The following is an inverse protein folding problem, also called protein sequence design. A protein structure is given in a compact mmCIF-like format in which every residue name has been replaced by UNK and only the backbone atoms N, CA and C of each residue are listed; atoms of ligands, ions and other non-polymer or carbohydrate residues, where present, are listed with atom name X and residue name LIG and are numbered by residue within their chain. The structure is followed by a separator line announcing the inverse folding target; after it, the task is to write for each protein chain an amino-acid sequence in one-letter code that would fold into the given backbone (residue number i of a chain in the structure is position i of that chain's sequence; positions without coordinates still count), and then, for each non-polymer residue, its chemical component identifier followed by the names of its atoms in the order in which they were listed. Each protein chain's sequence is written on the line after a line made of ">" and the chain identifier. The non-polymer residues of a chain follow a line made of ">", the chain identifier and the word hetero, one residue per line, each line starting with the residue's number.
data_IF_707827166847
#
_entry.id   IF_707827166847
#
_cell.length_a   1.000
_cell.length_b   1.000
_cell.length_c   1.000
_cell.angle_alpha   90.00
_cell.angle_beta   90.00
_cell.angle_gamma   90.00
#
_symmetry.space_group_name_H-M   'P 1'
#
loop_
_entity.id
_entity.type
_entity.pdbx_description
1 polymer ?
#
# COMPACT_ATOMS: atom_id res chain seq x y z
N UNK A 1 -10.93 10.61 6.36
CA UNK A 1 -10.18 11.78 6.33
C UNK A 1 -9.88 12.38 7.39
N UNK A 2 -8.79 12.87 7.99
CA UNK A 2 -9.18 13.83 9.28
C UNK A 2 -8.56 15.23 8.12
N UNK A 3 -9.50 15.89 8.31
CA UNK A 3 -9.40 17.06 7.80
C UNK A 3 -8.75 17.79 8.87
N UNK A 4 -7.78 19.06 9.04
CA UNK A 4 -7.37 19.88 9.84
C UNK A 4 -8.47 19.90 11.01
N UNK A 5 -8.45 20.31 12.30
CA UNK A 5 -8.98 20.49 13.41
C UNK A 5 -9.53 21.95 13.09
N UNK A 6 -11.01 22.13 13.44
CA UNK A 6 -11.84 23.61 12.77
C UNK A 6 -10.74 24.88 13.80
N UNK A 7 -9.86 24.52 14.64
CA UNK A 7 -9.45 25.74 14.94
C UNK A 7 -8.09 26.08 14.32
N UNK A 8 -7.95 25.25 13.63
CA UNK A 8 -6.33 25.48 12.72
C UNK A 8 -6.77 25.91 11.25
N UNK A 9 -8.09 25.54 10.22
CA UNK A 9 -9.22 25.66 9.38
C UNK A 9 -9.37 27.72 9.91
N UNK A 10 -9.91 27.73 10.97
CA UNK A 10 -10.25 29.33 11.34
C UNK A 10 -9.10 29.86 11.65
N UNK A 11 -7.70 29.68 11.76
CA UNK A 11 -6.57 30.05 11.77
C UNK A 11 -5.68 30.29 10.50
N UNK A 12 -6.22 29.42 9.72
CA UNK A 12 -5.65 29.57 8.52
C UNK A 12 -6.47 30.88 7.51
N UNK A 13 -7.92 30.77 8.00
CA UNK A 13 -8.85 31.89 7.35
C UNK A 13 -8.59 32.93 7.69
N UNK A 14 -8.47 33.05 9.09
CA UNK A 14 -8.33 34.75 9.72
C UNK A 14 -6.99 35.05 9.68
N UNK A 15 -6.00 34.32 9.00
CA UNK A 15 -4.72 34.73 8.61
C UNK A 15 -4.94 36.00 8.11
N UNK A 16 -4.31 37.43 8.41
CA UNK A 16 -3.84 38.73 7.84
C UNK A 16 -2.20 38.73 7.04
N UNK A 17 -2.54 39.58 6.35
CA UNK A 17 -0.70 39.83 5.93
C UNK A 17 0.16 40.41 7.09
N UNK A 18 1.07 40.40 7.53
CA UNK A 18 2.18 40.70 8.51
C UNK A 18 3.55 41.09 8.09
N UNK A 19 3.69 42.08 7.90
CA UNK A 19 5.06 42.53 7.29
C UNK A 19 5.13 42.48 6.01
N UNK A 20 6.53 41.76 5.48
CA UNK A 20 6.84 41.74 4.23
C UNK A 20 5.90 40.75 3.62
N UNK A 21 5.12 39.61 4.16
CA UNK A 21 4.46 38.48 4.12
C UNK A 21 3.20 38.77 3.24
N UNK A 22 3.23 38.36 1.90
CA UNK A 22 1.34 38.47 1.38
C UNK A 22 0.94 36.16 1.03
N UNK A 23 -0.16 36.57 1.64
CA UNK A 23 -0.47 35.71 1.82
C UNK A 23 -0.74 34.78 0.02
N UNK A 24 -0.66 33.82 -0.44
CA UNK A 24 -1.29 32.86 -1.60
C UNK A 24 -1.50 31.81 -1.42
N UNK A 25 -2.44 31.91 -2.96
CA UNK A 25 -3.14 30.26 -2.78
C UNK A 25 -2.17 29.05 -3.12
N UNK A 26 -2.66 27.78 -3.20
CA UNK A 26 -1.72 26.82 -3.70
C UNK A 26 -1.91 26.85 -5.48
N UNK A 27 -1.29 26.39 -6.05
CA UNK A 27 -1.65 26.48 -7.25
C UNK A 27 -1.76 25.56 -8.06
N UNK A 28 -2.56 25.64 -8.86
CA UNK A 28 -3.04 24.33 -9.87
C UNK A 28 -2.24 23.28 -9.99
N UNK A 29 -2.50 22.79 -9.15
CA UNK A 29 -1.97 20.75 -9.31
C UNK A 29 -0.86 20.54 -8.52
N UNK A 30 -0.93 21.39 -7.34
CA UNK A 30 -0.66 21.41 -5.75
C UNK A 30 -1.19 20.91 -4.92
N UNK A 31 -1.27 19.66 -4.34
CA UNK A 31 -1.96 18.37 -3.58
C UNK A 31 -1.48 18.27 -2.31
N UNK A 32 -0.35 18.91 -2.06
CA UNK A 32 0.49 18.75 -0.22
C UNK A 32 -0.43 19.04 0.21
N UNK A 33 -1.05 18.06 1.19
CA UNK A 33 -1.61 17.89 2.49
C UNK A 33 -0.65 19.32 3.30
N UNK A 34 -0.09 19.58 3.39
CA UNK A 34 0.61 20.96 4.13
C UNK A 34 -0.26 22.10 4.35
N UNK A 35 -1.07 22.22 2.56
CA UNK A 35 -1.81 22.92 2.42
C UNK A 35 -3.57 23.12 3.67
N UNK A 36 -3.44 22.33 4.03
CA UNK A 36 -4.78 22.01 5.67
C UNK A 36 -4.18 22.51 6.67
N UNK A 37 -2.90 23.12 7.00
CA UNK A 37 -2.02 23.11 8.51
C UNK A 37 -1.34 24.44 8.27
N UNK A 38 -1.67 25.32 7.28
CA UNK A 38 -0.90 26.85 7.18
C UNK A 38 -0.78 27.48 5.96
N UNK A 39 -0.29 28.81 5.93
CA UNK A 39 -0.44 29.88 4.77
C UNK A 39 0.97 29.61 3.79
N UNK A 40 0.41 29.73 2.99
CA UNK A 40 1.37 30.01 1.51
C UNK A 40 1.54 30.99 1.74
N UNK A 41 2.74 31.56 1.98
CA UNK A 41 3.28 33.15 1.47
C UNK A 41 4.22 33.79 0.48
N UNK A 42 4.17 34.55 0.54
CA UNK A 42 4.81 35.05 -0.69
C UNK A 42 5.81 36.20 0.15
N UNK A 43 7.65 36.58 -0.18
CA UNK A 43 7.89 37.30 0.45
C UNK A 43 9.29 37.74 -0.67
N UNK A 44 9.60 39.00 -0.42
CA UNK A 44 10.81 39.92 -1.13
C UNK A 44 12.11 39.76 -0.20
N UNK A 45 12.81 38.90 -0.53
CA UNK A 45 14.18 38.79 -0.04
C UNK A 45 15.64 39.01 -1.38
N UNK A 46 16.38 39.99 -1.30
CA UNK A 46 17.49 39.83 -1.89
C UNK A 46 17.04 40.26 -3.31
N UNK A 47 16.30 41.20 -3.43
CA UNK A 47 15.64 41.45 -4.85
C UNK A 47 15.27 40.16 -5.32
N UNK A 48 14.92 39.05 -4.97
CA UNK A 48 14.12 38.20 -5.26
C UNK A 48 13.02 37.57 -4.33
N UNK A 49 12.16 37.08 -4.70
CA UNK A 49 10.58 36.45 -4.78
C UNK A 49 10.84 35.61 -4.21
N UNK A 50 10.51 35.12 -2.88
CA UNK A 50 10.58 33.67 -2.33
C UNK A 50 9.09 33.50 -1.45
N UNK A 51 8.85 32.14 -2.25
CA UNK A 51 7.60 31.07 -1.52
C UNK A 51 7.97 30.34 -0.45
N UNK A 52 7.59 30.55 1.21
CA UNK A 52 7.48 30.30 2.19
C UNK A 52 5.92 29.57 3.01
N UNK A 53 5.66 28.54 3.49
CA UNK A 53 4.90 28.17 4.40
C UNK A 53 4.86 28.50 5.68
N UNK A 54 3.92 29.19 6.48
CA UNK A 54 3.67 28.98 7.60
C UNK A 54 2.70 28.38 8.33
N UNK A 55 3.10 27.73 9.69
CA UNK A 55 2.45 26.32 10.56
C UNK A 55 1.23 26.92 10.87
N UNK A 56 0.64 26.70 10.82
CA UNK A 56 -0.72 27.20 11.70
C UNK A 56 -1.51 26.00 12.82
N UNK A 57 -0.68 25.24 13.10
CA UNK A 57 -1.26 23.88 13.81
C UNK A 57 -1.46 23.81 15.45
N UNK A 58 -0.62 24.74 15.57
CA UNK A 58 -0.71 25.33 17.63
C UNK A 58 -0.63 26.36 17.53
N UNK A 59 -0.63 26.81 18.68
CA UNK A 59 -0.68 27.98 19.17
C UNK A 59 1.13 28.57 19.17
N UNK A 60 1.63 27.87 19.79
CA UNK A 60 3.43 28.42 19.34
C UNK A 60 3.32 28.61 17.84
N UNK A 61 3.16 27.74 16.88
CA UNK A 61 3.02 27.78 15.76
C UNK A 61 2.72 29.34 15.03
N UNK A 62 1.59 30.04 15.69
CA UNK A 62 0.59 31.18 15.47
C UNK A 62 1.61 32.08 16.07
N UNK A 63 2.83 32.00 16.89
CA UNK A 63 3.38 33.16 17.46
C UNK A 63 3.83 34.28 16.80
N UNK A 64 3.41 35.52 16.63
CA UNK A 64 4.35 36.09 15.42
C UNK A 64 5.97 36.51 15.67
N UNK A 65 6.01 36.14 16.92
CA UNK A 65 7.39 36.35 17.51
C UNK A 65 8.51 35.28 16.83
N UNK A 66 8.08 33.67 16.55
CA UNK A 66 8.23 33.03 16.03
C UNK A 66 8.56 33.08 14.34
N UNK A 67 9.92 33.50 14.18
CA UNK A 67 10.29 33.27 12.40
C UNK A 67 10.92 32.42 11.77
N UNK A 68 11.15 31.41 13.09
CA UNK A 68 11.88 30.35 12.57
C UNK A 68 10.20 29.11 12.22
N UNK A 69 9.23 29.75 12.32
CA UNK A 69 7.82 28.98 11.74
C UNK A 69 8.09 29.47 10.57
N UNK A 70 8.47 30.00 9.33
CA UNK A 70 8.67 30.20 8.10
C UNK A 70 9.60 29.05 7.54
N UNK A 71 8.76 28.31 6.68
CA UNK A 71 9.51 26.93 5.73
C UNK A 71 9.32 27.38 4.75
N UNK A 72 10.70 27.65 4.21
CA UNK A 72 11.13 27.69 2.72
C UNK A 72 10.31 26.64 1.80
N UNK A 73 9.33 26.99 0.72
CA UNK A 73 9.40 26.15 -0.20
C UNK A 73 9.94 26.11 -1.50
N UNK A 74 11.32 25.39 -1.28
CA UNK A 74 12.11 26.29 -2.16
C UNK A 74 11.76 25.00 -4.01
N UNK A 75 11.49 25.62 -4.93
CA UNK A 75 10.71 25.49 -5.91
C UNK A 75 9.88 24.63 -5.98
N UNK A 76 8.96 24.95 -5.01
CA UNK A 76 7.53 24.02 -4.84
C UNK A 76 7.65 22.58 -3.88
N UNK A 77 8.90 22.37 -3.18
CA UNK A 77 9.11 21.40 -2.80
C UNK A 77 8.58 21.31 -1.44
N UNK A 78 7.27 20.62 -0.73
CA UNK A 78 7.16 20.98 0.42
C UNK A 78 7.70 20.31 2.08
N UNK A 79 8.99 19.56 1.37
CA UNK A 79 9.58 18.80 2.22
C UNK A 79 9.84 19.19 4.01
N UNK A 80 10.34 20.48 4.07
CA UNK A 80 11.05 21.20 4.87
C UNK A 80 9.33 21.53 5.89
N UNK A 81 8.16 21.99 4.92
CA UNK A 81 6.90 21.89 5.99
C UNK A 81 6.28 20.31 6.18
N UNK A 82 6.75 19.34 5.24
CA UNK A 82 5.82 17.97 5.99
C UNK A 82 7.21 17.53 7.15
N UNK A 83 8.03 17.66 7.41
CA UNK A 83 9.38 17.51 8.25
C UNK A 83 9.11 18.24 9.24
N UNK A 84 8.42 19.66 9.56
CA UNK A 84 8.13 19.89 10.54
C UNK A 84 6.83 19.41 11.00
N UNK A 85 6.15 19.31 10.50
CA UNK A 85 4.51 18.98 10.67
C UNK A 85 4.42 17.75 11.10
N UNK A 86 5.56 16.93 11.02
CA UNK A 86 5.97 15.17 11.24
C UNK A 86 6.46 15.16 12.54
N UNK A 87 7.36 16.27 13.05
CA UNK A 87 8.55 16.38 13.81
C UNK A 87 7.69 16.86 15.31
N UNK A 88 6.78 18.18 14.87
CA UNK A 88 6.82 19.11 15.84
C UNK A 88 5.62 18.62 16.29
N UNK A 89 3.99 18.53 15.49
CA UNK A 89 2.90 18.22 15.66
C UNK A 89 2.80 16.75 15.73
N UNK A 90 3.67 15.86 15.43
CA UNK A 90 3.19 13.84 15.15
C UNK A 90 2.23 14.21 13.81
N UNK A 91 2.12 15.03 12.89
CA UNK A 91 1.57 14.69 11.68
C UNK A 91 1.94 14.14 10.88
N UNK A 92 1.51 12.62 10.49
CA UNK A 92 1.89 12.41 9.39
C UNK A 92 1.23 12.47 7.46
N UNK A 93 1.35 12.31 6.45
CA UNK A 93 0.69 12.68 5.76
C UNK A 93 0.30 11.07 5.11
N UNK A 94 -0.99 11.29 5.00
CA UNK A 94 -1.61 10.13 4.04
C UNK A 94 -0.97 9.17 3.19
N UNK A 95 -0.12 9.35 2.62
CA UNK A 95 0.81 8.44 1.93
C UNK A 95 1.98 7.42 2.83
N UNK A 96 2.15 8.33 3.71
CA UNK A 96 3.34 7.38 5.10
C UNK A 96 2.47 6.94 5.48
N UNK A 97 0.85 7.58 6.05
CA UNK A 97 -0.18 6.56 7.12
C UNK A 97 -0.53 4.81 6.35
N UNK A 98 -0.25 5.20 5.16
CA UNK A 98 -0.63 3.87 4.21
C UNK A 98 0.34 3.31 4.02
N UNK A 99 1.65 3.70 3.37
CA UNK A 99 2.92 3.08 3.81
C UNK A 99 3.02 2.10 5.16
N UNK A 100 2.75 3.06 6.30
CA UNK A 100 3.06 2.68 7.62
C UNK A 100 1.73 1.39 7.64
N UNK A 101 1.04 1.29 7.39
CA UNK A 101 -0.27 0.82 7.41
C UNK A 101 0.17 -1.03 7.21
N UNK A 102 0.42 -0.78 5.45
CA UNK A 102 0.91 -1.51 4.69
C UNK A 102 2.25 -2.66 5.46
N UNK A 103 3.46 -1.55 5.93
CA UNK A 103 4.84 -2.31 6.69
C UNK A 103 4.19 -3.03 7.69
N UNK A 104 3.21 -2.79 8.83
CA UNK A 104 2.91 -3.54 9.92
C UNK A 104 1.77 -4.81 8.99
N UNK A 105 1.03 -4.61 8.41
CA UNK A 105 0.82 -6.06 7.92
C UNK A 105 1.64 -6.46 7.40
N UNK A 106 2.49 -6.26 6.34
CA UNK A 106 3.65 -7.30 6.39
C UNK A 106 4.23 -8.05 7.76
N UNK A 107 4.44 -7.26 8.13
CA UNK A 107 5.26 -7.48 9.77
C UNK A 107 4.51 -8.83 10.19
N UNK A 108 3.38 -8.69 10.37
CA UNK A 108 1.98 -9.58 11.07
C UNK A 108 2.06 -10.83 10.06
N UNK A 109 2.34 -10.43 8.27
CA UNK A 109 2.41 -11.48 7.91
C UNK A 109 4.00 -12.42 7.87
N UNK A 110 4.85 -11.68 8.22
CA UNK A 110 5.75 -12.22 8.20
C UNK A 110 6.14 -13.31 9.46
N UNK A 111 5.74 -12.51 10.86
CA UNK A 111 5.34 -13.36 12.38
C UNK A 111 4.50 -14.51 12.07
N UNK A 112 3.49 -14.42 11.17
CA UNK A 112 3.07 -15.41 11.01
C UNK A 112 2.92 -16.82 10.06
N UNK A 113 4.09 -16.56 8.77
CA UNK A 113 4.66 -17.47 8.68
C UNK A 113 6.02 -18.01 9.36
N UNK A 114 6.47 -17.29 10.14
CA UNK A 114 7.17 -17.51 10.81
C UNK A 114 7.01 -18.57 11.96
N UNK A 115 5.73 -18.57 12.70
CA UNK A 115 5.20 -19.16 13.78
C UNK A 115 4.45 -20.22 12.84
N UNK A 116 4.77 -20.56 11.72
CA UNK A 116 3.74 -21.66 10.89
C UNK A 116 4.81 -23.07 11.31
N UNK A 117 3.75 -23.78 10.76
CA UNK A 117 3.90 -25.52 10.87
C UNK A 117 5.38 -25.53 9.65
N UNK A 118 5.14 -25.06 8.69
CA UNK A 118 5.80 -25.14 7.08
C UNK A 118 6.93 -24.73 7.67
N UNK A 119 7.26 -23.33 8.07
CA UNK A 119 8.12 -22.57 8.25
C UNK A 119 9.32 -23.89 9.56
N UNK A 120 8.84 -23.97 9.94
CA UNK A 120 9.29 -24.94 11.54
C UNK A 120 10.00 -26.38 10.89
N UNK A 121 9.06 -27.10 10.03
CA UNK A 121 9.56 -28.19 9.57
C UNK A 121 10.16 -28.23 8.13
N UNK A 122 10.19 -27.50 7.30
CA UNK A 122 10.42 -27.22 5.78
C UNK A 122 10.77 -26.11 5.27
N UNK A 123 11.52 -24.90 5.88
CA UNK A 123 11.86 -23.61 5.42
C UNK A 123 11.78 -23.28 3.64
N UNK A 124 12.51 -24.99 2.97
CA UNK A 124 12.57 -24.45 1.49
C UNK A 124 11.19 -24.84 0.67
N UNK A 125 10.33 -25.76 1.46
CA UNK A 125 9.45 -25.57 0.95
C UNK A 125 8.10 -24.64 0.69
N UNK A 126 8.25 -23.60 1.87
CA UNK A 126 7.40 -22.39 2.34
C UNK A 126 8.43 -21.48 1.12
N UNK A 127 9.52 -21.36 0.77
CA UNK A 127 10.30 -20.72 -0.22
C UNK A 127 9.75 -21.12 -1.66
N UNK A 128 9.08 -22.74 -1.83
CA UNK A 128 8.61 -23.01 -2.77
C UNK A 128 6.86 -22.18 -3.32
N UNK A 129 6.37 -22.43 -2.31
CA UNK A 129 4.95 -21.83 -1.74
C UNK A 129 5.11 -20.30 -2.30
N UNK A 130 5.68 -19.59 -1.25
CA UNK A 130 6.06 -18.40 -1.90
C UNK A 130 6.35 -17.47 -3.22
N UNK A 131 7.18 -18.34 -4.26
CA UNK A 131 7.40 -18.41 -4.88
C UNK A 131 6.52 -18.46 -6.38
N UNK A 132 5.78 -19.88 -5.79
CA UNK A 132 4.52 -20.28 -6.44
C UNK A 132 3.38 -18.90 -6.11
N UNK A 133 3.35 -18.83 -4.97
CA UNK A 133 2.01 -17.30 -5.61
C UNK A 133 2.38 -16.16 -5.92
N UNK A 134 3.70 -16.06 -5.49
CA UNK A 134 4.29 -14.59 -6.46
C UNK A 134 3.69 -14.94 -8.12
N UNK A 135 3.93 -15.92 -8.62
CA UNK A 135 3.85 -16.46 -10.07
C UNK A 135 1.87 -16.08 -10.18
N UNK A 136 1.79 -16.74 -9.96
CA UNK A 136 -0.01 -16.85 -9.78
C UNK A 136 -0.56 -15.55 -9.54
N UNK A 137 0.02 -14.99 -8.28
CA UNK A 137 -1.18 -13.76 -7.96
C UNK A 137 -0.47 -12.57 -8.94
N UNK A 138 0.43 -12.37 -9.67
CA UNK A 138 1.47 -11.62 -10.69
C UNK A 138 0.93 -12.14 -12.10
N UNK A 139 0.00 -12.91 -12.35
CA UNK A 139 0.71 -13.67 -14.15
C UNK A 139 2.16 -13.75 -14.16
N UNK A 140 3.22 -14.27 -13.69
CA UNK A 140 4.62 -13.92 -14.11
C UNK A 140 4.92 -15.16 -14.66
N UNK A 141 5.28 -15.04 -15.60
CA UNK A 141 6.31 -16.62 -16.45
C UNK A 141 6.63 -17.42 -15.00
N UNK A 142 5.87 -19.02 -15.38
CA UNK A 142 6.63 -20.54 -14.69
C UNK A 142 7.96 -20.44 -14.73
N UNK A 143 8.77 -19.36 -15.20
CA UNK A 143 10.50 -19.90 -15.36
C UNK A 143 10.85 -18.49 -15.16
N UNK A 144 10.32 -17.80 -14.03
CA UNK A 144 10.88 -16.28 -13.97
C UNK A 144 11.95 -16.75 -12.74
N UNK A 145 11.73 -17.93 -11.96
CA UNK A 145 12.86 -18.36 -10.37
C UNK A 145 13.91 -19.13 -11.69
N UNK A 146 13.95 -19.49 -13.04
CA UNK A 146 15.16 -19.97 -13.43
C UNK A 146 16.21 -18.59 -14.11
N UNK A 147 15.91 -17.45 -14.11
CA UNK A 147 16.96 -16.76 -14.72
C UNK A 147 17.59 -16.33 -13.60
N UNK A 148 18.95 -16.10 -14.35
CA UNK A 148 19.92 -16.06 -13.84
C UNK A 148 19.90 -14.64 -12.62
N UNK A 149 19.44 -13.47 -12.83
CA UNK A 149 19.12 -12.42 -11.85
C UNK A 149 17.90 -13.53 -10.38
N UNK A 150 17.31 -13.85 -10.50
CA UNK A 150 16.28 -14.81 -9.87
C UNK A 150 17.61 -15.51 -8.96
N UNK A 151 18.68 -16.30 -9.37
CA UNK A 151 19.15 -17.35 -8.85
C UNK A 151 20.55 -16.15 -7.88
N UNK A 152 20.80 -15.41 -8.58
CA UNK A 152 21.58 -14.56 -7.92
C UNK A 152 21.02 -13.68 -6.61
N UNK A 153 19.74 -13.68 -6.88
CA UNK A 153 19.26 -12.88 -5.50
C UNK A 153 18.76 -14.00 -4.72
N UNK A 154 18.30 -15.39 -5.14
CA UNK A 154 18.19 -16.28 -4.17
C UNK A 154 19.64 -16.77 -3.25
N UNK A 155 20.91 -16.14 -3.76
CA UNK A 155 22.23 -17.01 -3.12
C UNK A 155 22.57 -15.97 -2.24
N UNK A 156 22.11 -14.29 -3.01
CA UNK A 156 22.66 -13.32 -2.08
C UNK A 156 21.86 -12.95 -0.95
N UNK A 157 20.50 -13.24 -1.14
CA UNK A 157 19.53 -12.26 -0.11
C UNK A 157 18.69 -13.58 1.04
N UNK A 158 18.43 -15.23 -0.11
CA UNK A 158 17.72 -15.89 0.78
C UNK A 158 18.60 -16.52 1.81
N UNK A 159 17.57 -16.48 3.39
CA UNK A 159 18.50 -17.50 3.89
C UNK A 159 18.72 -18.81 3.47
N UNK A 160 19.66 -19.73 4.38
CA UNK A 160 20.15 -21.02 3.99
C UNK A 160 19.67 -22.18 3.90
N UNK A 161 19.02 -21.88 5.16
CA UNK A 161 17.59 -22.97 5.68
C UNK A 161 15.99 -23.15 4.44
N UNK A 162 15.89 -21.84 3.76
CA UNK A 162 15.03 -21.34 2.78
C UNK A 162 15.69 -21.95 1.23
N UNK A 163 17.10 -22.18 0.79
CA UNK A 163 17.34 -22.11 -0.34
C UNK A 163 16.73 -23.36 -0.99
N UNK A 164 16.66 -23.14 -2.12
CA UNK A 164 16.05 -24.95 -3.00
C UNK A 164 16.09 -24.01 -4.24
N UNK A 165 16.37 -25.34 -5.32
CA UNK A 165 16.50 -24.88 -7.03
C UNK A 165 14.69 -25.29 -7.07
N UNK A 166 14.37 -23.84 -7.73
CA UNK A 166 13.23 -23.83 -8.40
C UNK A 166 13.20 -23.74 -9.61
N UNK A 167 12.12 -24.80 -10.24
CA UNK A 167 12.25 -24.72 -11.37
C UNK A 167 10.89 -24.41 -11.65
N UNK A 168 10.56 -24.10 -13.09
CA UNK A 168 9.17 -24.23 -14.05
C UNK A 168 8.69 -25.48 -13.93
N UNK A 169 9.25 -26.92 -13.78
CA UNK A 169 8.60 -28.08 -14.09
C UNK A 169 8.07 -27.99 -12.02
N UNK A 170 8.77 -27.64 -10.66
CA UNK A 170 8.39 -28.20 -9.42
C UNK A 170 7.44 -26.68 -9.28
N UNK A 171 7.56 -25.73 -9.85
CA UNK A 171 6.47 -24.69 -9.77
C UNK A 171 4.78 -25.21 -10.42
N UNK A 172 5.11 -26.06 -11.74
CA UNK A 172 3.73 -26.58 -11.98
C UNK A 172 3.57 -27.36 -10.92
N UNK A 173 4.29 -28.45 -10.56
CA UNK A 173 3.72 -29.78 -9.57
C UNK A 173 3.27 -28.98 -8.09
N UNK A 174 4.03 -27.55 -7.72
CA UNK A 174 2.87 -26.81 -6.78
C UNK A 174 1.91 -26.42 -6.87
N UNK A 175 1.87 -25.84 -7.69
CA UNK A 175 -0.13 -25.54 -8.83
C UNK A 175 -0.97 -26.76 -8.59
N UNK A 176 -0.43 -27.96 -8.94
CA UNK A 176 -1.49 -28.94 -9.01
C UNK A 176 -1.73 -29.17 -7.22
N UNK A 177 -0.82 -28.91 -6.46
CA UNK A 177 -0.49 -29.40 -5.02
C UNK A 177 -1.39 -28.45 -4.64
N UNK A 178 -1.77 -27.06 -4.74
CA UNK A 178 -2.21 -25.94 -3.97
C UNK A 178 -3.93 -26.21 -5.04
N UNK A 179 -3.95 -26.38 -6.18
CA UNK A 179 -5.19 -26.57 -6.83
C UNK A 179 -6.07 -28.07 -6.02
N UNK A 180 -5.01 -28.56 -5.93
CA UNK A 180 -6.06 -29.96 -4.86
C UNK A 180 -6.08 -29.65 -3.56
N UNK A 181 -5.33 -29.13 -2.72
CA UNK A 181 -6.00 -28.79 -1.34
C UNK A 181 -7.24 -27.55 -1.53
N UNK A 182 -6.71 -26.43 -2.39
CA UNK A 182 -8.03 -25.86 -2.51
C UNK A 182 -8.85 -26.34 -2.73
N UNK A 183 -9.10 -27.24 -3.56
CA UNK A 183 -10.30 -27.96 -4.11
C UNK A 183 -10.73 -28.87 -3.28
N UNK A 184 -9.85 -29.64 -2.08
CA UNK A 184 -10.56 -30.20 -1.31
C UNK A 184 -11.07 -29.69 -0.19
N UNK A 185 -10.53 -28.19 0.31
CA UNK A 185 -11.15 -27.61 1.50
C UNK A 185 -12.44 -27.07 0.78
N UNK A 186 -12.60 -26.63 -0.88
CA UNK A 186 -13.86 -25.46 -1.27
C UNK A 186 -14.83 -26.82 -1.32
N UNK A 187 -14.54 -28.22 -1.32
CA UNK A 187 -15.45 -29.30 -0.68
C UNK A 187 -16.10 -29.67 0.22
N UNK A 188 -14.91 -29.63 1.02
CA UNK A 188 -15.05 -29.58 2.29
C UNK A 188 -16.35 -28.86 2.95
N UNK A 189 -16.17 -27.14 2.96
CA UNK A 189 -17.05 -26.66 2.60
C UNK A 189 -18.60 -25.80 2.19
N UNK A 190 -18.44 -27.21 0.80
CA UNK A 190 -19.96 -27.25 0.49
C UNK A 190 -20.59 -28.40 1.11
N UNK A 191 -19.60 -29.42 1.85
CA UNK A 191 -20.63 -30.39 2.34
C UNK A 191 -21.20 -29.95 3.88
N UNK A 192 -20.00 -29.04 4.34
CA UNK A 192 -20.23 -28.12 5.46
C UNK A 192 -21.54 -27.65 6.00
N UNK A 193 -21.46 -26.70 4.69
CA UNK A 193 -23.19 -25.80 4.37
C UNK A 193 -24.00 -26.15 3.90
N UNK A 194 -24.28 -28.04 3.14
CA UNK A 194 -25.65 -28.85 2.89
C UNK A 194 -26.41 -28.25 3.30
N UNK A 195 -27.47 -27.78 3.67
CA UNK A 195 -29.02 -27.38 3.32
C UNK A 195 -30.16 -28.63 3.58
N UNK A 196 -31.09 -28.80 3.95
CA UNK A 196 -32.72 -29.29 3.23
C UNK A 196 -32.48 -27.97 1.98
N UNK A 197 -32.93 -26.91 2.48
CA UNK A 197 -33.03 -25.99 1.69
C UNK A 197 -32.06 -25.21 0.62
N UNK A 198 -32.22 -24.80 -0.61
CA UNK A 198 -31.60 -24.78 -1.92
C UNK A 198 -30.85 -23.47 -1.42
N UNK A 199 -29.23 -23.65 -1.15
CA UNK A 199 -28.51 -22.66 -0.54
C UNK A 199 -27.78 -22.40 -1.34
N UNK A 200 -27.37 -23.45 -2.62
CA UNK A 200 -26.13 -22.87 -3.52
C UNK A 200 -26.99 -22.66 -4.84
N UNK A 201 -26.39 -21.83 -5.61
CA UNK A 201 -26.44 -20.96 -7.25
C UNK A 201 -25.19 -21.76 -7.46
N UNK A 202 -25.71 -22.33 -8.86
CA UNK A 202 -24.69 -22.02 -9.90
C UNK A 202 -25.16 -21.24 -11.21
N UNK A 203 -24.61 -20.84 -11.73
CA UNK A 203 -24.44 -20.04 -12.55
C UNK A 203 -23.27 -20.17 -13.90
N UNK A 204 -23.67 -20.66 -15.45
CA UNK A 204 -23.14 -20.99 -16.20
C UNK A 204 -23.06 -20.37 -17.36
N UNK A 205 -21.78 -19.76 -17.51
CA UNK A 205 -21.69 -18.64 -19.03
C UNK A 205 -20.69 -19.37 -19.99
N UNK A 206 -21.34 -19.13 -21.49
CA UNK A 206 -21.21 -19.68 -22.26
C UNK A 206 -20.34 -18.27 -23.32
N UNK A 207 -19.44 -18.72 -23.51
CA UNK A 207 -18.49 -17.60 -24.72
C UNK A 207 -17.79 -18.10 -25.69
N UNK A 208 -17.11 -17.53 -26.47
CA UNK A 208 -16.41 -17.94 -27.57
C UNK A 208 -15.54 -16.82 -27.98
N UNK A 209 -14.34 -17.48 -27.62
CA UNK A 209 -12.92 -16.37 -28.37
C UNK A 209 -12.84 -15.96 -29.03
N UNK A 210 -13.07 -15.11 -30.04
CA UNK A 210 -12.97 -14.30 -31.40
C UNK A 210 -11.60 -14.70 -31.71
N UNK A 211 -10.39 -14.73 -30.91
CA UNK A 211 -9.05 -14.63 -31.89
C UNK A 211 -8.65 -16.45 -31.68
N UNK A 212 -9.70 -17.07 -30.97
CA UNK A 212 -8.73 -18.53 -30.94
C UNK A 212 -10.05 -19.41 -31.57
N UNK A 213 -10.68 -19.35 -31.92
CA UNK A 213 -12.57 -19.64 -32.04
C UNK A 213 -12.77 -20.88 -31.05
N UNK A 214 -12.03 -20.59 -30.18
CA UNK A 214 -12.34 -21.57 -28.51
C UNK A 214 -13.34 -20.93 -27.81
N UNK A 215 -14.43 -22.07 -27.62
CA UNK A 215 -15.53 -22.27 -27.01
C UNK A 215 -15.36 -22.56 -25.33
N UNK A 216 -15.02 -21.47 -24.53
CA UNK A 216 -15.70 -21.54 -22.66
C UNK A 216 -17.07 -21.57 -22.25
N UNK A 217 -16.82 -22.36 -21.00
CA UNK A 217 -17.70 -22.59 -20.33
C UNK A 217 -17.03 -22.06 -18.86
N UNK A 218 -17.45 -21.23 -18.21
CA UNK A 218 -17.49 -20.24 -16.80
C UNK A 218 -18.70 -21.06 -15.88
N UNK A 219 -18.33 -21.56 -14.97
CA UNK A 219 -18.94 -21.89 -13.99
C UNK A 219 -18.94 -20.97 -12.48
N UNK A 220 -19.41 -20.21 -11.78
CA UNK A 220 -19.55 -19.18 -10.76
C UNK A 220 -20.70 -20.32 -9.70
N UNK A 221 -20.03 -20.49 -8.86
CA UNK A 221 -20.44 -21.09 -7.43
C UNK A 221 -21.08 -20.00 -6.50
N UNK A 222 -22.39 -19.46 -6.01
CA UNK A 222 -22.72 -18.93 -5.37
C UNK A 222 -23.55 -19.75 -3.90
N UNK A 223 -23.01 -19.37 -2.87
CA UNK A 223 -23.03 -20.18 -1.25
C UNK A 223 -23.38 -18.94 -0.29
N UNK A 224 -24.65 -19.28 0.47
CA UNK A 224 -25.27 -18.11 1.44
C UNK A 224 -24.53 -19.31 2.90
N UNK A 225 -23.50 -18.52 3.29
CA UNK A 225 -22.85 -19.48 4.53
C UNK A 225 -24.06 -19.28 5.41
N UNK A 226 -23.71 -19.96 6.33
CA UNK A 226 -24.36 -19.99 8.07
C UNK A 226 -24.07 -18.85 8.50
N UNK A 227 -22.75 -18.43 8.73
CA UNK A 227 -22.41 -17.32 9.41
C UNK A 227 -22.47 -16.15 8.91
#
# INVERSE_FOLDING_TARGET
>A
MSSAPAAVRQAIENWTEIGPFSRKPALPGETSYIFDWGVRIEYDEDNKTKVGFTCMADEFCRSADNAANLLLLSKGRTSAAVKHLRLVHHLESPKTKKEGKQKRKCEVEIERLRSSTMFARNPARLNVLLETLRIINYNLPLCICEYEESRLVEALVKKEEMKVIITAERIGETIIELYSSTRKEITELFEENKEVYPNFRMMADFWTCKTTSKKFLGLRVYLIDRN
#
